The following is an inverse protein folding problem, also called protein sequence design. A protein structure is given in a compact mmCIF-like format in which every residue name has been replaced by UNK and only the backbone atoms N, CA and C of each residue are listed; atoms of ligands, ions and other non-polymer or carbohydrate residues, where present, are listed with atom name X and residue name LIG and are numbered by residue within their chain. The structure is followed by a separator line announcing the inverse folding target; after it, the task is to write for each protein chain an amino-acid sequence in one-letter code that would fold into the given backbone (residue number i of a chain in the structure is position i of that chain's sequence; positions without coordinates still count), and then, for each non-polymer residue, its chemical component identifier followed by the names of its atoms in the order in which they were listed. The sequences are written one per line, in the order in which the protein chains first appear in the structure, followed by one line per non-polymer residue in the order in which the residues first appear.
data_IF_670451785030
#
_entry.id   IF_670451785030
#
_cell.length_a   1.000
_cell.length_b   1.000
_cell.length_c   1.000
_cell.angle_alpha   90.00
_cell.angle_beta   90.00
_cell.angle_gamma   90.00
#
_symmetry.space_group_name_H-M   'P 1'
#
loop_
_entity.id
_entity.type
_entity.pdbx_description
1 polymer ?
#
# COMPACT_ATOMS: atom_id res chain seq x y z
N UNK A 1 -5.90 -5.42 6.12
CA UNK A 1 -6.12 -3.52 6.34
C UNK A 1 -7.29 -2.96 7.56
N UNK A 2 -8.51 -4.33 7.50
CA UNK A 2 -9.52 -2.99 7.94
C UNK A 2 -9.49 -3.53 9.35
N UNK A 3 -8.95 -5.09 9.77
CA UNK A 3 -8.92 -5.11 11.22
C UNK A 3 -7.97 -4.06 11.65
N UNK A 4 -6.85 -3.61 11.05
CA UNK A 4 -6.15 -2.76 11.38
C UNK A 4 -6.22 -1.22 11.33
N UNK A 5 -7.19 -0.49 10.89
CA UNK A 5 -8.13 0.37 10.74
C UNK A 5 -8.87 0.44 12.01
N UNK A 6 -9.91 -0.72 12.30
CA UNK A 6 -10.83 -0.94 13.08
C UNK A 6 -9.71 -0.57 14.81
N UNK A 7 -8.83 -1.69 14.45
CA UNK A 7 -8.07 -1.20 15.54
C UNK A 7 -7.29 -0.14 16.08
N UNK A 8 -6.73 1.10 14.78
CA UNK A 8 -6.28 2.31 14.87
C UNK A 8 -7.38 3.36 15.67
N UNK A 9 -8.64 2.95 15.07
CA UNK A 9 -9.53 3.44 15.84
C UNK A 9 -9.82 3.20 17.23
N UNK A 10 -9.86 2.29 17.76
CA UNK A 10 -10.12 1.90 19.11
C UNK A 10 -9.25 2.96 19.98
N UNK A 11 -8.28 3.10 19.30
CA UNK A 11 -6.65 3.67 19.94
C UNK A 11 -6.65 5.34 19.67
N UNK A 12 -7.99 6.74 19.06
CA UNK A 12 -7.99 7.12 19.20
C UNK A 12 -7.63 7.77 17.53
N UNK A 13 -7.13 6.90 16.73
CA UNK A 13 -6.70 7.48 15.28
C UNK A 13 -7.52 8.10 14.29
N UNK A 14 -7.30 9.01 13.98
CA UNK A 14 -8.64 9.60 13.18
C UNK A 14 -8.40 9.04 11.91
N UNK A 15 -8.88 7.42 11.85
CA UNK A 15 -8.94 6.92 10.06
C UNK A 15 -10.14 7.03 9.38
N UNK A 16 -10.02 6.71 7.94
CA UNK A 16 -11.54 7.29 7.53
C UNK A 16 -11.98 5.58 8.00
N UNK A 17 -13.74 5.94 7.37
CA UNK A 17 -14.45 5.03 7.55
C UNK A 17 -14.98 4.36 5.96
N UNK A 18 -14.58 3.09 5.79
CA UNK A 18 -14.15 2.86 4.75
C UNK A 18 -15.46 2.66 3.85
N UNK A 19 -16.86 2.41 4.64
CA UNK A 19 -18.08 1.79 4.27
C UNK A 19 -18.54 3.34 3.75
N UNK A 20 -17.97 4.49 3.95
CA UNK A 20 -18.43 5.57 3.22
C UNK A 20 -18.08 5.65 2.22
N UNK A 21 -16.94 5.03 1.25
CA UNK A 21 -16.11 5.24 0.10
C UNK A 21 -16.98 3.84 -0.68
N UNK A 22 -17.69 4.47 -1.66
CA UNK A 22 -18.64 3.66 -2.39
C UNK A 22 -17.77 2.28 -3.19
N UNK A 23 -16.68 3.69 -3.26
CA UNK A 23 -15.53 2.53 -4.97
C UNK A 23 -14.70 1.62 -3.75
N UNK A 24 -14.57 1.71 -2.43
CA UNK A 24 -13.70 0.97 -1.98
C UNK A 24 -14.34 -0.71 -1.72
N UNK A 25 -14.13 -1.68 -1.43
CA UNK A 25 -14.46 -2.94 -1.49
C UNK A 25 -13.90 -4.12 -0.82
N UNK A 26 -14.63 -4.46 0.50
CA UNK A 26 -13.71 -5.28 1.64
C UNK A 26 -13.99 -6.68 0.41
N UNK A 27 -13.35 -7.09 0.14
CA UNK A 27 -12.96 -8.77 0.00
C UNK A 27 -11.88 -9.55 0.72
N UNK A 28 -12.26 -11.04 0.45
CA UNK A 28 -11.66 -11.85 1.03
C UNK A 28 -11.42 -13.01 -0.30
N UNK A 29 -9.66 -13.42 -0.12
CA UNK A 29 -9.05 -14.89 -0.93
C UNK A 29 -10.33 -15.77 -0.87
N UNK A 30 -10.67 -16.14 -1.86
CA UNK A 30 -10.89 -17.80 -1.52
C UNK A 30 -9.68 -18.88 -1.75
N UNK A 31 -8.61 -18.55 -2.11
CA UNK A 31 -7.28 -19.76 -2.60
C UNK A 31 -6.29 -19.08 -1.89
N UNK A 32 -6.30 -18.31 -0.38
CA UNK A 32 -5.17 -18.11 0.08
C UNK A 32 -4.42 -19.57 0.71
N UNK A 33 -5.19 -20.71 1.22
CA UNK A 33 -5.01 -22.09 1.61
C UNK A 33 -3.79 -22.73 0.41
N UNK A 34 -4.24 -22.49 -0.92
CA UNK A 34 -3.65 -23.04 -1.77
C UNK A 34 -2.16 -22.58 -2.30
N UNK A 35 -1.68 -21.49 -1.50
CA UNK A 35 -0.47 -20.68 -1.69
C UNK A 35 0.24 -21.23 -0.75
N UNK A 36 1.47 -21.79 -1.19
CA UNK A 36 2.88 -21.52 -0.12
C UNK A 36 3.69 -19.94 -0.13
N UNK A 37 3.01 -19.51 0.98
CA UNK A 37 3.58 -18.37 1.66
C UNK A 37 4.71 -18.11 2.49
N UNK A 38 5.99 -17.22 2.18
CA UNK A 38 7.06 -17.62 2.70
C UNK A 38 6.29 -17.16 4.38
N UNK A 39 7.01 -17.89 5.26
CA UNK A 39 6.42 -17.38 7.20
C UNK A 39 6.90 -16.00 7.69
N UNK A 40 7.78 -15.18 6.54
CA UNK A 40 8.34 -13.46 6.99
C UNK A 40 6.76 -12.69 6.80
N UNK A 41 6.00 -13.08 5.95
CA UNK A 41 4.81 -12.01 5.24
C UNK A 41 3.66 -12.58 6.39
N UNK A 42 3.37 -11.02 6.15
CA UNK A 42 2.32 -10.69 7.17
C UNK A 42 0.70 -11.23 7.10
N UNK A 43 -0.42 -11.45 7.68
CA UNK A 43 -1.36 -12.32 7.37
C UNK A 43 -2.35 -11.16 6.10
N UNK A 44 -2.24 -9.91 6.26
CA UNK A 44 -2.65 -9.20 5.18
C UNK A 44 -1.72 -8.84 3.84
N UNK A 45 -0.36 -8.90 3.91
CA UNK A 45 -0.14 -9.07 2.62
C UNK A 45 0.21 -10.21 2.14
N UNK A 46 -0.37 -11.55 2.63
CA UNK A 46 -0.82 -12.97 2.12
C UNK A 46 -2.12 -12.78 1.41
N UNK A 47 -2.79 -12.25 2.06
CA UNK A 47 -4.45 -12.19 1.34
C UNK A 47 -4.26 -10.95 0.38
N UNK A 48 -3.73 -9.85 0.44
CA UNK A 48 -3.34 -9.30 -0.68
C UNK A 48 -2.81 -9.98 -1.69
N UNK A 49 -1.78 -10.27 -1.86
CA UNK A 49 -0.75 -10.92 -2.50
C UNK A 49 -2.24 -12.29 -3.54
N UNK A 50 -2.98 -13.31 -2.39
CA UNK A 50 -3.58 -14.58 -2.84
C UNK A 50 -5.11 -13.75 -3.59
N UNK A 51 -5.73 -12.25 -3.36
CA UNK A 51 -6.59 -11.66 -3.85
C UNK A 51 -5.77 -10.86 -5.31
N UNK A 52 -4.65 -10.75 -5.50
CA UNK A 52 -3.98 -10.58 -6.87
C UNK A 52 -3.71 -11.52 -7.81
N UNK A 53 -3.95 -12.56 -7.29
CA UNK A 53 -3.64 -14.03 -8.30
C UNK A 53 -5.21 -14.10 -8.64
N UNK A 54 -6.35 -14.08 -8.10
CA UNK A 54 -7.53 -14.34 -8.41
C UNK A 54 -7.82 -12.80 -9.33
N UNK A 55 -7.21 -12.50 -9.46
CA UNK A 55 -7.48 -10.98 -10.52
C UNK A 55 -6.24 -10.43 -11.14
N UNK A 56 -5.59 -11.00 -12.11
CA UNK A 56 -4.19 -10.92 -12.42
C UNK A 56 -4.18 -9.62 -13.44
N UNK A 57 -5.01 -8.58 -13.69
CA UNK A 57 -5.05 -7.18 -13.85
C UNK A 57 -5.07 -6.28 -12.69
N UNK A 58 -4.94 -6.94 -11.97
CA UNK A 58 -4.89 -5.98 -10.63
C UNK A 58 -3.77 -5.38 -10.03
N UNK A 59 -3.45 -3.86 -9.46
CA UNK A 59 -2.04 -3.72 -9.30
C UNK A 59 -2.51 -3.86 -7.66
N UNK A 60 -1.35 -4.17 -6.80
CA UNK A 60 -1.32 -4.09 -5.53
C UNK A 60 -0.20 -3.33 -4.78
N UNK A 61 -1.12 -2.59 -3.53
CA UNK A 61 -0.22 -1.59 -2.74
C UNK A 61 0.73 -2.63 -1.68
N UNK A 62 1.74 -2.39 -1.58
CA UNK A 62 2.52 -3.12 -1.14
C UNK A 62 4.31 -2.46 -0.22
N UNK A 63 4.21 -1.81 0.50
CA UNK A 63 5.44 -1.41 1.52
C UNK A 63 6.60 -2.56 1.66
N UNK A 64 6.18 -3.21 2.44
CA UNK A 64 7.30 -4.61 2.88
C UNK A 64 7.98 -4.99 1.54
N UNK A 65 9.36 -4.78 2.01
CA UNK A 65 10.28 -5.78 0.62
C UNK A 65 10.12 -6.87 0.37
N UNK A 66 10.12 -7.83 1.49
CA UNK A 66 9.78 -9.51 1.20
C UNK A 66 8.28 -9.45 0.63
N UNK A 67 7.64 -8.79 1.12
CA UNK A 67 6.13 -9.12 0.42
C UNK A 67 6.08 -9.10 -1.01
N UNK A 68 6.58 -7.38 -1.50
CA UNK A 68 6.70 -6.90 -2.65
C UNK A 68 7.63 -7.59 -3.74
N UNK A 69 8.73 -8.54 -3.10
CA UNK A 69 9.69 -9.49 -3.79
C UNK A 69 9.24 -10.72 -4.21
N UNK A 70 8.27 -11.12 -3.18
CA UNK A 70 7.61 -11.96 -3.06
C UNK A 70 6.34 -11.92 -4.32
N UNK A 71 5.77 -11.03 -4.36
CA UNK A 71 4.52 -10.88 -5.28
C UNK A 71 5.24 -10.51 -6.81
N UNK A 72 6.66 -10.00 -7.13
CA UNK A 72 7.01 -9.84 -8.23
C UNK A 72 7.47 -11.10 -8.97
N UNK A 73 7.30 -12.07 -8.15
CA UNK A 73 8.35 -13.52 -8.33
C UNK A 73 7.02 -14.03 -8.88
N UNK A 74 5.85 -14.00 -8.31
CA UNK A 74 4.51 -14.41 -8.94
C UNK A 74 3.88 -13.69 -10.22
N UNK A 75 5.06 -12.38 -10.88
CA UNK A 75 4.60 -11.60 -11.79
C UNK A 75 3.34 -11.02 -11.55
N UNK A 76 3.08 -10.37 -10.42
CA UNK A 76 2.07 -9.50 -10.14
C UNK A 76 2.18 -8.05 -9.97
N UNK A 77 1.74 -7.36 -10.62
CA UNK A 77 1.97 -5.45 -10.22
C UNK A 77 1.94 -5.17 -9.19
N UNK A 78 2.69 -4.41 -8.67
CA UNK A 78 3.48 -4.21 -7.44
C UNK A 78 3.44 -2.58 -7.19
N UNK A 79 2.87 -1.90 -6.34
CA UNK A 79 3.24 -0.63 -6.17
C UNK A 79 3.98 -0.36 -4.47
N UNK A 80 4.30 0.75 -4.05
CA UNK A 80 3.85 1.44 -3.21
C UNK A 80 3.57 2.58 -2.35
N UNK A 81 3.36 2.76 -1.07
CA UNK A 81 3.02 4.23 -0.90
C UNK A 81 3.33 5.27 -1.57
N UNK A 82 4.84 5.13 -1.90
CA UNK A 82 5.17 6.27 -2.98
C UNK A 82 4.87 6.23 -4.06
N UNK A 83 4.94 5.11 -4.77
CA UNK A 83 4.55 5.23 -6.20
C UNK A 83 3.01 5.73 -6.22
N UNK A 84 2.26 5.17 -5.75
CA UNK A 84 0.60 5.79 -5.42
C UNK A 84 0.63 7.95 -5.64
N UNK A 85 1.41 8.35 -4.71
CA UNK A 85 1.98 9.55 -4.37
C UNK A 85 3.04 10.50 -5.93
N UNK A 86 3.33 9.71 -6.63
CA UNK A 86 3.99 9.99 -7.65
C UNK A 86 3.10 10.06 -8.83
N UNK A 87 2.20 8.92 -9.07
CA UNK A 87 1.07 8.98 -9.68
C UNK A 87 -0.08 9.30 -9.86
N UNK A 88 -0.75 9.86 -8.40
CA UNK A 88 -1.37 10.95 -8.17
C UNK A 88 -0.98 12.35 -9.07
N UNK A 89 0.55 12.68 -8.75
CA UNK A 89 0.98 14.14 -9.27
C UNK A 89 1.24 13.81 -10.39
N UNK A 90 1.08 12.97 -10.71
CA UNK A 90 1.13 12.28 -12.59
C UNK A 90 0.00 12.79 -13.46
N UNK A 91 -0.80 12.02 -12.69
CA UNK A 91 -2.57 12.54 -12.99
C UNK A 91 -2.83 13.56 -12.61
N UNK A 92 -2.46 14.70 -12.21
CA UNK A 92 -2.80 15.98 -11.84
C UNK A 92 -3.62 15.81 -10.81
N UNK A 93 -3.61 15.33 -9.57
CA UNK A 93 -4.96 14.64 -8.44
C UNK A 93 -4.15 15.61 -7.30
N UNK A 94 -2.84 15.67 -7.27
CA UNK A 94 -2.54 16.44 -6.10
C UNK A 94 -1.12 17.27 -7.08
N UNK A 95 -1.20 18.49 -6.56
CA UNK A 95 0.05 19.53 -6.95
C UNK A 95 1.34 19.33 -7.11
N UNK A 96 1.70 18.66 -5.72
CA UNK A 96 3.12 18.25 -5.04
C UNK A 96 3.23 17.08 -4.05
N UNK A 97 3.87 16.63 -4.01
CA UNK A 97 4.20 14.84 -3.06
C UNK A 97 4.88 15.49 -1.83
N UNK A 98 5.95 16.66 -1.97
CA UNK A 98 6.38 17.13 -0.33
C UNK A 98 5.48 17.47 0.41
N UNK A 99 4.13 17.97 0.57
CA UNK A 99 3.18 17.84 1.64
C UNK A 99 2.92 16.67 1.82
N UNK A 100 3.09 15.56 1.33
CA UNK A 100 2.19 14.10 1.80
C UNK A 100 3.37 13.62 2.69
N UNK A 101 4.84 13.51 1.67
CA UNK A 101 6.11 12.76 2.57
C UNK A 101 6.08 13.65 3.64
N UNK A 102 5.80 14.77 4.16
CA UNK A 102 6.06 15.20 5.30
C UNK A 102 5.29 14.87 6.08
N UNK A 103 3.95 15.11 6.18
CA UNK A 103 2.55 14.54 6.73
C UNK A 103 2.69 12.82 7.27
N UNK A 104 3.08 12.05 5.94
CA UNK A 104 3.94 10.52 6.10
C UNK A 104 4.48 10.42 8.10
N UNK A 105 6.02 11.20 7.55
CA UNK A 105 6.74 11.43 8.76
C UNK A 105 6.30 11.82 10.16
N UNK A 106 5.31 12.99 10.05
CA UNK A 106 4.68 13.63 11.04
C UNK A 106 4.02 12.07 11.95
N UNK A 107 3.31 11.37 10.92
CA UNK A 107 2.47 10.23 11.35
C UNK A 107 3.54 9.12 11.78
N UNK A 108 4.72 9.01 11.89
CA UNK A 108 5.63 7.79 11.92
C UNK A 108 6.00 7.53 11.25
N UNK A 109 5.58 7.56 9.54
CA UNK A 109 6.27 6.94 8.73
C UNK A 109 7.68 6.76 8.63
N UNK A 110 8.57 5.75 8.59
CA UNK A 110 10.08 5.83 8.48
C UNK A 110 10.46 6.47 6.81
N UNK A 111 10.70 7.25 6.91
CA UNK A 111 11.42 7.46 5.13
C UNK A 111 12.77 7.69 5.35
N UNK A 112 14.22 7.00 4.35
CA UNK A 112 15.48 7.05 4.40
C UNK A 112 15.75 8.50 3.71
N UNK A 113 16.37 9.26 4.41
CA UNK A 113 17.01 10.40 3.64
C UNK A 113 17.07 10.51 1.99
N UNK A 114 18.16 9.65 1.61
CA UNK A 114 18.05 9.36 0.15
C UNK A 114 16.90 8.97 -0.40
N UNK A 115 16.43 8.16 0.19
CA UNK A 115 14.78 7.59 -0.54
C UNK A 115 13.71 8.99 -0.61
N UNK A 116 13.43 9.80 0.65
CA UNK A 116 12.86 11.44 0.40
C UNK A 116 13.33 11.94 -0.83
N UNK A 117 15.03 11.90 -0.76
CA UNK A 117 15.38 13.00 -2.09
C UNK A 117 15.25 12.68 -3.66
N UNK A 118 15.17 10.97 -3.64
CA UNK A 118 14.86 10.69 -5.08
C UNK A 118 13.63 10.93 -5.24
N UNK A 119 12.20 10.44 -3.98
CA UNK A 119 11.22 10.74 -4.33
C UNK A 119 10.87 12.21 -5.15
N UNK A 120 11.70 13.04 -4.30
CA UNK A 120 11.15 14.72 -4.95
C UNK A 120 12.22 14.62 -6.28
N UNK A 121 13.09 14.27 -6.88
CA UNK A 121 13.59 14.06 -7.94
C UNK A 121 12.64 13.55 -9.19
N UNK A 122 12.36 12.55 -8.64
CA UNK A 122 11.21 11.90 -9.33
C UNK A 122 9.64 13.04 -10.08
N UNK A 123 9.60 13.52 -8.95
CA UNK A 123 8.36 14.18 -8.26
C UNK A 123 8.91 16.09 -9.65
N UNK A 124 10.44 15.62 -9.61
CA UNK A 124 10.19 17.25 -10.21
C UNK A 124 10.28 18.81 -8.97
N UNK A 125 10.55 18.24 -7.88
CA UNK A 125 9.87 18.78 -6.90
C UNK A 125 11.62 18.74 -6.18
#
# INVERSE_FOLDING_TARGET
MKEEIDAGRKHHLELPIIENYSWMKITKSSNIGLISFPSILGKGEKECIAIALENPQSTIILDDWNARKFALALEIQVTGTFGILLKAKERKHIPFVRPFLEKLILLGFRIHPETYKNILILANE
#
